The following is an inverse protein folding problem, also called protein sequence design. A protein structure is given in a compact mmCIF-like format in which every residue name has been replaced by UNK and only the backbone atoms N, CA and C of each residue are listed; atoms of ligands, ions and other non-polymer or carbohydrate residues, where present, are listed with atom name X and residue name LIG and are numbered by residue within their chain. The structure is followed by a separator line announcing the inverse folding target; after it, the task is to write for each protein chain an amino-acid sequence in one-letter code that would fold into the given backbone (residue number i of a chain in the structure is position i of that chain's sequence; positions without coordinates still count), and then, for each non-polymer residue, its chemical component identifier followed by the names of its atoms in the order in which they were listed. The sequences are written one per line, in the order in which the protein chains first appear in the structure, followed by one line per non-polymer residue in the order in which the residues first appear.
data_IF_431356364442
#
_entry.id   IF_431356364442
#
_cell.length_a   1.000
_cell.length_b   1.000
_cell.length_c   1.000
_cell.angle_alpha   90.00
_cell.angle_beta   90.00
_cell.angle_gamma   90.00
#
_symmetry.space_group_name_H-M   'P 1'
#
loop_
_entity.id
_entity.type
_entity.pdbx_description
1 polymer ?
#
# COMPACT_ATOMS: atom_id res chain seq x y z
N UNK A 1 -4.29 3.28 15.10
CA UNK A 1 -4.56 2.04 15.62
C UNK A 1 -5.20 1.65 16.85
N UNK A 2 -4.59 2.18 18.08
CA UNK A 2 -4.83 1.84 19.78
C UNK A 2 -5.77 2.73 19.78
N UNK A 3 -5.99 3.68 19.23
CA UNK A 3 -6.96 4.80 19.27
C UNK A 3 -8.13 3.76 18.83
N UNK A 4 -8.54 3.24 17.77
CA UNK A 4 -9.50 2.59 17.54
C UNK A 4 -9.78 1.29 18.30
N UNK A 5 -8.66 0.62 18.35
CA UNK A 5 -9.45 -0.41 19.76
C UNK A 5 -9.59 -0.05 21.00
N UNK A 6 -9.02 0.86 21.29
CA UNK A 6 -9.86 1.30 22.49
C UNK A 6 -10.92 2.20 22.76
N UNK A 7 -11.61 2.28 21.46
CA UNK A 7 -13.23 2.93 21.24
C UNK A 7 -13.41 4.23 21.04
N UNK A 8 -11.70 4.76 21.30
CA UNK A 8 -11.69 6.55 21.06
C UNK A 8 -11.82 7.15 19.68
N UNK A 9 -11.63 6.20 18.70
CA UNK A 9 -12.10 6.58 17.38
C UNK A 9 -12.59 5.94 16.66
N UNK A 10 -13.83 6.08 15.76
CA UNK A 10 -14.88 5.65 15.05
C UNK A 10 -13.77 5.02 13.55
N UNK A 11 -13.30 5.67 13.19
CA UNK A 11 -12.48 5.94 12.15
C UNK A 11 -11.13 5.63 12.10
N UNK A 12 -10.30 5.25 11.20
CA UNK A 12 -8.70 5.87 11.40
C UNK A 12 -7.98 5.40 10.17
N UNK A 13 -7.10 6.36 9.25
CA UNK A 13 -6.48 5.53 8.11
C UNK A 13 -5.93 4.40 8.97
N UNK A 14 -5.63 3.21 7.81
CA UNK A 14 -4.76 2.39 8.15
C UNK A 14 -4.19 1.58 6.67
N UNK A 15 -3.95 0.82 6.85
CA UNK A 15 -2.92 0.07 5.28
C UNK A 15 -2.97 -0.92 5.57
N UNK A 16 -2.74 -2.38 5.10
CA UNK A 16 -2.37 -3.49 4.98
C UNK A 16 -1.78 -4.14 6.04
N UNK A 17 -0.41 -3.20 6.46
CA UNK A 17 0.09 -3.70 7.60
C UNK A 17 -0.43 -3.75 8.89
N UNK A 18 -1.38 -2.99 8.68
CA UNK A 18 -2.37 -2.92 10.26
C UNK A 18 -3.53 -4.06 10.18
N UNK A 19 -4.02 -4.80 8.85
CA UNK A 19 -4.70 -5.65 9.05
C UNK A 19 -4.54 -7.13 10.27
N UNK A 20 -3.31 -7.58 9.89
CA UNK A 20 -3.38 -8.66 10.91
C UNK A 20 -3.22 -8.27 12.37
N UNK A 21 -2.79 -6.99 12.63
CA UNK A 21 -3.17 -6.77 13.92
C UNK A 21 -4.71 -6.76 14.29
N UNK A 22 -5.15 -6.49 13.63
CA UNK A 22 -7.08 -6.18 13.90
C UNK A 22 -7.59 -7.90 13.80
N UNK A 23 -7.02 -8.81 13.16
CA UNK A 23 -7.22 -10.04 12.62
C UNK A 23 -6.75 -10.88 14.48
N UNK A 24 -5.41 -10.42 14.61
CA UNK A 24 -5.27 -10.69 16.12
C UNK A 24 -5.26 -10.37 17.15
N UNK A 25 -6.05 -8.88 17.55
CA UNK A 25 -6.34 -8.39 18.74
C UNK A 25 -7.87 -7.62 18.70
N UNK A 26 -8.79 -8.13 17.79
CA UNK A 26 -9.92 -7.74 17.59
C UNK A 26 -10.31 -8.78 16.59
N UNK A 27 -10.43 -9.98 16.88
CA UNK A 27 -10.94 -10.97 16.36
C UNK A 27 -12.30 -11.38 15.69
N UNK A 28 -13.15 -10.94 17.08
CA UNK A 28 -14.82 -10.92 17.11
C UNK A 28 -14.95 -10.37 16.66
N UNK A 29 -14.74 -9.03 16.81
CA UNK A 29 -15.41 -7.70 16.08
C UNK A 29 -15.48 -7.58 14.46
N UNK A 30 -13.80 -8.13 13.92
CA UNK A 30 -14.29 -8.29 12.73
C UNK A 30 -15.04 -9.59 12.44
N UNK A 31 -15.16 -10.27 13.18
CA UNK A 31 -16.06 -11.73 12.30
C UNK A 31 -17.50 -10.99 12.65
N UNK A 32 -17.55 -10.39 13.53
CA UNK A 32 -18.76 -9.63 13.98
C UNK A 32 -18.69 -8.54 13.20
N UNK A 33 -18.40 -8.10 11.85
CA UNK A 33 -18.34 -6.99 10.80
C UNK A 33 -18.44 -5.29 12.19
N UNK A 34 -18.14 -5.57 12.78
CA UNK A 34 -17.71 -4.25 13.73
C UNK A 34 -16.34 -3.50 13.62
N UNK A 35 -15.55 -3.99 12.61
CA UNK A 35 -14.02 -3.81 12.05
C UNK A 35 -14.43 -4.00 10.65
N UNK A 36 -14.27 -3.06 10.28
CA UNK A 36 -14.57 -3.71 8.64
C UNK A 36 -13.37 -2.26 7.32
N UNK A 37 -13.01 -2.96 6.71
CA UNK A 37 -12.71 -1.99 5.73
C UNK A 37 -13.20 -1.05 4.73
N UNK A 38 -13.18 0.30 5.08
CA UNK A 38 -13.84 0.75 3.78
C UNK A 38 -12.83 1.41 2.58
N UNK A 39 -13.47 2.08 1.48
CA UNK A 39 -12.77 2.84 0.76
C UNK A 39 -12.27 4.11 1.59
N UNK A 40 -11.02 4.73 0.98
CA UNK A 40 -10.65 6.06 1.35
C UNK A 40 -11.43 7.04 1.12
N UNK A 41 -12.21 7.50 2.09
CA UNK A 41 -13.23 8.59 1.61
C UNK A 41 -12.72 9.55 0.49
N UNK A 42 -13.28 10.28 -0.20
CA UNK A 42 -13.24 11.04 -1.61
C UNK A 42 -12.96 12.29 -0.52
N UNK A 43 -11.94 12.50 -0.18
CA UNK A 43 -10.86 14.01 -0.03
C UNK A 43 -11.03 15.02 -1.47
N UNK A 44 -11.58 15.94 -1.17
CA UNK A 44 -11.93 17.09 -2.07
C UNK A 44 -10.55 17.89 -2.45
N UNK A 45 -10.20 17.82 -4.14
CA UNK A 45 -8.78 17.92 -4.28
C UNK A 45 -7.86 16.50 -4.63
N UNK A 46 -8.84 15.54 -4.81
CA UNK A 46 -7.72 14.76 -5.29
C UNK A 46 -8.35 13.36 -6.25
N UNK A 47 -7.78 12.26 -6.87
CA UNK A 47 -8.57 11.02 -6.76
C UNK A 47 -8.25 10.40 -5.50
N UNK A 48 -10.08 9.75 -4.84
CA UNK A 48 -9.85 9.14 -4.02
C UNK A 48 -9.65 7.36 -4.40
N UNK A 49 -8.68 7.59 -3.75
CA UNK A 49 -7.84 6.05 -3.18
C UNK A 49 -6.13 6.15 -2.49
N UNK A 50 -6.25 4.89 -2.31
CA UNK A 50 -4.43 5.11 -1.84
C UNK A 50 -3.50 4.67 -2.76
N UNK A 51 -3.22 6.01 -3.03
CA UNK A 51 -1.61 5.97 -4.06
C UNK A 51 -0.97 4.92 -3.08
N UNK A 52 -1.25 3.60 -2.66
CA UNK A 52 -0.53 2.25 -3.31
C UNK A 52 -1.23 1.19 -2.27
N UNK A 53 -1.34 0.09 -3.16
CA UNK A 53 -0.71 -0.74 -3.03
C UNK A 53 0.74 -1.15 -3.54
N UNK A 54 1.56 -1.64 -2.28
CA UNK A 54 2.95 -2.07 -2.64
C UNK A 54 2.42 -3.10 -4.01
N UNK A 55 3.07 -2.76 -5.10
CA UNK A 55 3.15 -3.07 -6.44
C UNK A 55 3.03 -4.55 -5.95
N UNK A 56 1.57 -4.83 -6.52
CA UNK A 56 1.84 -6.72 -6.07
C UNK A 56 2.92 -7.39 -6.47
N UNK A 57 3.43 -7.70 -5.20
CA UNK A 57 4.94 -7.70 -4.86
C UNK A 57 5.66 -7.75 -6.17
N UNK A 58 6.78 -6.60 -6.38
CA UNK A 58 7.70 -6.57 -7.57
C UNK A 58 8.66 -7.53 -7.28
N UNK A 59 8.60 -8.60 -7.76
CA UNK A 59 9.78 -9.36 -7.27
C UNK A 59 11.02 -9.21 -8.54
N UNK A 60 12.20 -8.63 -7.67
CA UNK A 60 13.33 -8.44 -7.88
C UNK A 60 14.17 -9.65 -7.77
N UNK A 61 14.90 -10.28 -9.08
CA UNK A 61 16.00 -11.09 -9.11
C UNK A 61 17.05 -10.32 -9.05
N UNK A 62 17.91 -10.31 -8.07
CA UNK A 62 18.93 -9.39 -8.08
C UNK A 62 20.03 -10.00 -8.93
N UNK A 63 20.91 -9.73 -9.63
CA UNK A 63 22.25 -10.67 -10.24
C UNK A 63 23.17 -10.71 -9.07
N UNK A 64 23.85 -11.71 -9.69
CA UNK A 64 24.70 -12.04 -8.68
C UNK A 64 26.13 -12.55 -9.65
N UNK A 65 27.01 -12.26 -9.17
CA UNK A 65 28.80 -12.64 -9.91
C UNK A 65 29.20 -14.34 -9.28
N UNK A 66 29.87 -15.12 -9.87
CA UNK A 66 30.10 -15.99 -9.32
C UNK A 66 29.80 -17.21 -10.14
N UNK A 67 30.45 -18.79 -9.70
CA UNK A 67 30.49 -19.64 -10.68
C UNK A 67 29.05 -19.97 -10.22
N UNK A 68 28.29 -19.56 -9.52
CA UNK A 68 26.69 -20.14 -9.14
C UNK A 68 25.89 -19.17 -9.50
N UNK A 69 26.44 -17.90 -10.15
CA UNK A 69 25.38 -17.34 -10.57
C UNK A 69 24.49 -17.05 -10.93
N UNK A 70 24.67 -17.93 -12.41
CA UNK A 70 23.26 -18.83 -13.00
C UNK A 70 22.42 -19.55 -12.59
N UNK A 71 22.83 -20.48 -11.80
CA UNK A 71 21.99 -21.50 -11.22
C UNK A 71 21.41 -20.79 -10.19
N UNK A 72 21.55 -20.19 -9.43
CA UNK A 72 21.08 -19.04 -8.52
C UNK A 72 19.80 -18.05 -9.41
N UNK A 73 20.19 -17.48 -10.27
CA UNK A 73 19.28 -17.13 -10.79
C UNK A 73 17.90 -17.78 -11.51
N UNK A 74 18.23 -19.10 -11.84
CA UNK A 74 17.21 -19.83 -12.40
C UNK A 74 16.39 -20.66 -11.23
N UNK A 75 16.91 -20.86 -10.09
CA UNK A 75 16.17 -20.81 -8.95
C UNK A 75 15.49 -20.05 -8.24
N UNK A 76 16.30 -18.96 -8.33
CA UNK A 76 15.24 -17.27 -8.01
C UNK A 76 13.76 -17.40 -9.13
N UNK A 77 13.96 -17.84 -10.00
CA UNK A 77 13.23 -18.31 -11.25
C UNK A 77 11.91 -19.16 -11.10
N UNK A 78 12.36 -20.15 -10.70
CA UNK A 78 11.39 -21.33 -10.06
C UNK A 78 10.75 -20.69 -9.01
N UNK A 79 11.78 -20.26 -7.97
CA UNK A 79 10.58 -19.79 -6.75
C UNK A 79 9.68 -18.72 -7.45
N UNK A 80 9.77 -17.68 -7.99
CA UNK A 80 9.23 -17.19 -8.53
C UNK A 80 7.51 -17.70 -8.87
N UNK A 81 8.07 -18.32 -9.90
CA UNK A 81 7.07 -18.89 -10.27
C UNK A 81 5.59 -20.20 -9.08
N UNK A 82 6.89 -20.54 -8.55
CA UNK A 82 5.99 -21.24 -7.18
C UNK A 82 5.21 -20.26 -6.54
N UNK A 83 5.65 -19.26 -6.36
CA UNK A 83 4.77 -17.98 -5.50
C UNK A 83 3.38 -17.20 -6.22
N UNK A 84 3.65 -17.67 -7.57
CA UNK A 84 2.25 -16.69 -7.99
C UNK A 84 1.41 -18.21 -8.33
N UNK A 85 1.43 -19.07 -7.91
CA UNK A 85 0.70 -20.33 -8.00
C UNK A 85 -0.85 -19.65 -7.60
N UNK A 86 -1.28 -20.41 -7.56
CA UNK A 86 -3.25 -20.01 -7.53
C UNK A 86 -3.02 -20.27 -6.14
N UNK A 87 -2.77 -21.51 -5.41
CA UNK A 87 -3.10 -21.69 -3.77
C UNK A 87 -2.36 -20.70 -3.17
N UNK A 88 -1.02 -20.26 -3.42
CA UNK A 88 0.10 -19.59 -3.27
C UNK A 88 -0.46 -17.55 -2.91
N UNK A 89 -1.18 -17.59 -4.49
CA UNK A 89 -1.59 -15.93 -4.10
C UNK A 89 -2.76 -16.11 -3.20
N UNK A 90 -3.52 -16.92 -2.93
CA UNK A 90 -4.83 -17.28 -2.08
C UNK A 90 -4.75 -17.20 -0.93
N UNK A 91 -3.72 -17.81 -0.44
CA UNK A 91 -2.68 -17.82 0.86
C UNK A 91 -2.45 -16.83 1.69
N UNK A 92 -1.67 -15.91 0.54
CA UNK A 92 -0.83 -14.17 0.65
C UNK A 92 -2.02 -13.67 0.94
N UNK A 93 -3.24 -13.89 -0.20
CA UNK A 93 -3.83 -12.72 -0.06
C UNK A 93 -4.98 -12.51 1.20
N UNK A 94 -5.61 -13.92 1.76
CA UNK A 94 -5.77 -14.65 3.32
C UNK A 94 -5.31 -13.57 4.30
N UNK A 95 -3.37 -13.35 4.36
CA UNK A 95 -2.89 -13.27 5.38
C UNK A 95 -2.64 -11.33 4.84
N UNK A 96 -2.19 -11.24 3.84
CA UNK A 96 -1.34 -9.73 3.93
C UNK A 96 -2.37 -9.10 2.25
N UNK A 97 -4.02 -9.68 2.10
CA UNK A 97 -4.79 -8.21 1.12
C UNK A 97 -4.58 -8.79 0.34
N UNK A 98 -4.30 -8.03 -1.07
CA UNK A 98 -4.63 -8.26 -2.24
C UNK A 98 -3.71 -9.24 -2.67
N UNK A 99 -3.76 -9.74 -3.40
CA UNK A 99 -2.59 -10.84 -4.60
C UNK A 99 -2.20 -10.37 -6.04
N UNK A 100 -1.83 -10.33 -6.92
CA UNK A 100 -1.32 -10.58 -8.16
C UNK A 100 -2.04 -11.06 -8.92
N UNK A 101 -2.55 -12.09 -8.91
CA UNK A 101 -3.48 -12.96 -9.51
C UNK A 101 -5.31 -12.34 -9.76
N UNK A 102 -5.66 -11.94 -10.33
CA UNK A 102 -6.91 -10.72 -10.54
C UNK A 102 -8.05 -11.60 -10.36
N UNK A 103 -7.74 -13.13 -11.41
CA UNK A 103 -8.34 -14.33 -11.54
C UNK A 103 -8.98 -14.91 -10.54
N UNK A 104 -8.45 -14.94 -9.06
CA UNK A 104 -8.68 -15.98 -7.73
C UNK A 104 -9.48 -14.43 -7.10
N UNK A 105 -9.78 -13.13 -7.15
CA UNK A 105 -10.29 -11.98 -6.35
C UNK A 105 -11.57 -12.19 -6.14
N UNK A 106 -12.35 -12.82 -7.11
CA UNK A 106 -13.66 -13.22 -6.46
C UNK A 106 -14.01 -14.17 -5.56
N UNK A 107 -13.07 -15.31 -5.62
CA UNK A 107 -13.19 -16.11 -4.64
C UNK A 107 -12.78 -15.48 -3.07
N UNK A 108 -12.10 -14.29 -3.05
CA UNK A 108 -11.76 -13.32 -1.71
C UNK A 108 -12.58 -12.53 -1.15
N UNK A 109 -13.95 -12.13 -1.74
CA UNK A 109 -14.42 -11.73 -1.47
C UNK A 109 -15.26 -12.11 -0.40
N UNK A 110 -15.99 -10.90 1.02
CA UNK A 110 -16.30 -11.23 1.94
C UNK A 110 -15.80 -12.27 3.04
N UNK A 111 -14.28 -12.25 2.98
CA UNK A 111 -13.35 -12.44 3.74
C UNK A 111 -13.97 -11.46 4.82
N UNK A 112 -13.59 -11.87 6.26
CA UNK A 112 -14.51 -11.29 7.51
C UNK A 112 -14.29 -9.91 7.59
N UNK A 113 -13.22 -9.01 7.09
CA UNK A 113 -13.27 -7.60 6.77
C UNK A 113 -13.76 -7.05 5.56
N UNK A 114 -14.19 -7.05 4.75
CA UNK A 114 -14.50 -7.35 3.59
C UNK A 114 -13.07 -6.55 2.80
N UNK A 115 -11.92 -6.52 3.22
CA UNK A 115 -10.73 -5.54 2.41
C UNK A 115 -10.35 -5.76 1.31
N UNK A 116 -10.96 -7.08 0.62
CA UNK A 116 -10.77 -7.54 -0.83
C UNK A 116 -11.51 -6.15 -1.63
N UNK A 117 -13.08 -6.04 -1.20
CA UNK A 117 -13.72 -5.29 -1.94
C UNK A 117 -13.42 -3.44 -2.06
N UNK A 118 -13.01 -3.14 -0.53
CA UNK A 118 -12.52 -2.23 -0.51
C UNK A 118 -11.82 -1.60 -1.18
N UNK A 119 -10.44 -2.55 -1.68
CA UNK A 119 -9.56 -2.51 -2.12
C UNK A 119 -9.47 -2.37 -3.42
N UNK A 120 -10.31 -2.92 -3.78
CA UNK A 120 -10.79 -3.56 -5.74
C UNK A 120 -11.77 -2.32 -5.92
N UNK A 121 -12.45 -1.85 -5.39
CA UNK A 121 -13.25 -0.31 -5.35
C UNK A 121 -12.27 0.75 -5.87
N UNK A 122 -10.95 0.94 -5.12
CA UNK A 122 -10.09 1.94 -5.48
C UNK A 122 -9.01 1.36 -6.42
N UNK A 123 -9.17 0.79 -7.23
CA UNK A 123 -8.46 0.17 -8.52
C UNK A 123 -8.43 1.08 -9.94
N UNK A 124 -9.82 2.05 -9.99
CA UNK A 124 -9.53 2.41 -11.00
C UNK A 124 -8.65 3.68 -11.50
N UNK A 125 -7.90 4.27 -10.76
CA UNK A 125 -6.76 5.00 -10.76
C UNK A 125 -5.93 5.10 -9.54
N UNK A 126 -5.02 3.43 -9.59
CA UNK A 126 -4.33 3.53 -8.40
C UNK A 126 -2.92 4.16 -8.88
N UNK A 127 -2.73 5.60 -8.22
CA UNK A 127 -1.05 5.89 -8.93
C UNK A 127 -0.43 5.31 -7.89
N UNK A 128 0.82 3.87 -8.89
CA UNK A 128 1.92 3.51 -8.57
C UNK A 128 2.94 4.80 -7.72
N UNK A 129 3.29 4.13 -6.35
CA UNK A 129 4.64 4.94 -6.63
C UNK A 129 5.92 5.12 -7.53
N UNK A 130 5.79 6.12 -8.10
CA UNK A 130 7.13 6.39 -9.32
C UNK A 130 8.59 5.78 -9.07
N UNK A 131 8.63 5.10 -9.98
CA UNK A 131 10.20 4.35 -9.66
C UNK A 131 11.37 5.16 -9.98
N UNK A 132 10.84 6.46 -10.21
CA UNK A 132 12.28 7.80 -10.26
C UNK A 132 13.20 7.43 -9.09
N UNK A 133 14.63 7.45 -9.56
CA UNK A 133 15.46 7.40 -8.10
C UNK A 133 15.62 8.60 -6.83
N UNK A 134 14.90 9.40 -7.43
CA UNK A 134 14.48 10.47 -6.46
C UNK A 134 13.22 9.98 -5.99
N UNK A 135 12.10 9.59 -6.09
CA UNK A 135 10.76 9.52 -5.66
C UNK A 135 10.62 9.66 -3.97
N UNK A 136 11.93 8.75 -3.53
CA UNK A 136 12.41 8.72 -1.97
C UNK A 136 12.20 9.54 -1.28
N UNK A 137 13.28 10.52 -2.11
CA UNK A 137 13.68 11.88 -1.38
C UNK A 137 12.50 13.16 -1.66
N UNK A 138 11.56 13.04 -3.24
CA UNK A 138 10.61 14.06 -3.24
C UNK A 138 9.09 13.38 -1.77
N UNK A 139 9.07 11.97 -1.96
CA UNK A 139 7.93 11.98 -0.98
C UNK A 139 8.05 11.77 0.54
N UNK A 140 9.22 11.36 1.15
CA UNK A 140 9.35 11.08 2.60
C UNK A 140 10.09 12.10 2.81
N UNK A 141 11.20 13.22 1.92
CA UNK A 141 12.00 14.02 2.93
C UNK A 141 11.38 15.16 2.60
N UNK A 142 11.55 15.69 1.21
CA UNK A 142 10.82 17.04 0.65
C UNK A 142 9.37 17.40 0.85
N UNK A 143 8.05 16.47 1.03
CA UNK A 143 7.01 16.84 1.03
C UNK A 143 7.02 17.05 2.70
N UNK A 144 7.45 16.09 3.51
CA UNK A 144 7.06 16.32 5.09
C UNK A 144 7.47 17.11 5.89
N UNK A 145 8.53 17.96 5.55
CA UNK A 145 8.39 19.38 6.34
C UNK A 145 7.86 20.34 5.86
N UNK A 146 7.34 20.64 4.57
CA UNK A 146 5.89 21.22 4.40
C UNK A 146 4.75 21.05 4.96
N UNK A 147 4.28 19.58 4.52
CA UNK A 147 2.93 19.38 5.25
C UNK A 147 3.29 19.79 6.92
N UNK A 148 4.34 19.06 7.96
CA UNK A 148 4.60 19.95 8.89
C UNK A 148 4.20 21.08 9.20
N UNK A 149 4.88 22.17 8.41
CA UNK A 149 4.57 23.56 8.11
C UNK A 149 3.31 24.26 8.46
N UNK A 150 2.61 23.38 7.22
CA UNK A 150 1.11 23.77 6.97
C UNK A 150 -0.02 23.21 8.18
N UNK A 151 0.31 22.08 8.64
CA UNK A 151 -0.27 21.51 9.96
C UNK A 151 0.37 22.58 11.39
N UNK A 152 0.76 23.51 11.11
CA UNK A 152 1.70 24.18 12.61
C UNK A 152 1.35 25.37 11.74
N UNK A 153 0.48 26.03 11.06
CA UNK A 153 -0.37 27.49 10.67
C UNK A 153 -0.04 28.05 9.47
N UNK A 154 1.43 27.62 8.82
CA UNK A 154 1.77 27.84 7.51
C UNK A 154 0.55 28.36 6.18
N UNK A 155 0.16 28.69 5.50
CA UNK A 155 -0.56 28.65 4.72
C UNK A 155 -0.69 27.90 3.22
N UNK A 156 -1.32 27.22 3.63
CA UNK A 156 -1.14 25.56 2.82
C UNK A 156 -0.46 26.07 1.30
N UNK A 157 -1.45 27.08 0.56
CA UNK A 157 -0.98 27.14 -0.83
C UNK A 157 0.44 27.23 -0.80
N UNK A 158 0.78 28.40 -0.09
CA UNK A 158 2.49 29.25 0.21
C UNK A 158 3.35 27.48 0.35
N UNK A 159 3.12 26.77 1.05
CA UNK A 159 3.81 25.35 1.38
C UNK A 159 3.56 24.70 0.20
N UNK A 160 2.48 24.47 -0.53
CA UNK A 160 1.92 23.85 -2.24
C UNK A 160 3.40 23.93 -2.75
N UNK A 161 3.33 25.40 -3.03
CA UNK A 161 3.85 26.04 -4.16
C UNK A 161 5.80 26.11 -4.24
N UNK A 162 6.07 26.54 -3.02
CA UNK A 162 7.79 26.11 -2.50
C UNK A 162 7.54 24.38 -2.90
N UNK A 163 6.95 23.81 -2.61
CA UNK A 163 7.46 22.13 -2.48
C UNK A 163 7.23 22.14 -3.95
N UNK A 164 6.40 22.52 -4.73
CA UNK A 164 6.53 22.36 -6.30
C UNK A 164 7.69 22.75 -6.92
N UNK A 165 8.20 24.12 -6.52
CA UNK A 165 9.76 24.64 -6.96
C UNK A 165 10.82 23.66 -6.78
N UNK A 166 10.46 23.09 -5.60
CA UNK A 166 11.49 22.31 -4.97
C UNK A 166 11.96 20.83 -5.74
N UNK A 167 10.48 20.48 -5.85
CA UNK A 167 10.53 19.48 -6.84
C UNK A 167 11.36 19.63 -8.74
N UNK A 168 10.53 20.60 -8.84
CA UNK A 168 10.92 20.79 -10.42
C UNK A 168 12.70 21.18 -10.21
N UNK A 169 13.06 21.68 -9.22
CA UNK A 169 14.91 21.76 -9.22
C UNK A 169 15.36 20.27 -9.10
N UNK A 170 14.76 19.82 -8.58
CA UNK A 170 15.45 18.27 -8.36
C UNK A 170 15.21 17.11 -9.64
N UNK A 171 14.07 17.76 -10.21
CA UNK A 171 13.60 16.36 -11.65
C UNK A 171 14.20 17.07 -12.45
N UNK A 172 15.02 18.34 -12.95
CA UNK A 172 15.87 19.00 -13.59
C UNK A 172 17.32 18.60 -13.90
N UNK A 173 17.73 17.91 -13.09
CA UNK A 173 19.29 17.01 -13.19
C UNK A 173 19.54 15.72 -13.45
#
# INVERSE_FOLDING_TARGET
MEQLIRGQKSIVHADILNRGTFLKRMPQQVKDGIIQWGPHFPIAGGTSGSVVFLAMASFNITKQKGPDAEIKEQAAWEFVKEWFREENQIALAKSSGLCARRDVWDGLKGAPDHYIEATTSMLNNPGVWSNHPKSVDIQYNLFAPHIQKAMGGSEVATELRSYVEEVNKILKV
#
